data_IF_657712514599
#
_entry.id   IF_657712514599
#
_cell.length_a   1.000
_cell.length_b   1.000
_cell.length_c   1.000
_cell.angle_alpha   90.00
_cell.angle_beta   90.00
_cell.angle_gamma   90.00
#
_symmetry.space_group_name_H-M   'P 1'
#
loop_
_entity.id
_entity.type
_entity.pdbx_description
1 polymer ?
#
# COMPACT_ATOMS: atom_id res chain seq x y z
N UNK A 1 -0.20 -3.24 19.43
CA UNK A 1 -0.80 -2.19 20.16
C UNK A 1 -1.07 -1.06 18.74
N UNK A 2 -2.37 -0.15 18.92
CA UNK A 2 -3.01 0.13 17.91
C UNK A 2 -2.39 1.84 17.38
N UNK A 3 -1.82 1.14 15.76
CA UNK A 3 -1.33 2.72 15.10
C UNK A 3 -2.16 3.66 15.06
N UNK A 4 -2.80 4.55 16.19
CA UNK A 4 -3.87 5.50 16.06
C UNK A 4 -3.15 6.66 15.00
N UNK A 5 -2.97 6.51 13.32
CA UNK A 5 -3.00 7.59 12.40
C UNK A 5 -4.58 8.38 12.65
N UNK A 6 -4.27 9.53 13.38
CA UNK A 6 -4.44 10.81 13.19
C UNK A 6 -4.83 11.76 11.51
N UNK A 7 -5.55 10.88 11.14
CA UNK A 7 -5.65 11.67 9.65
C UNK A 7 -7.24 11.76 9.30
N UNK A 8 -8.10 12.93 9.84
CA UNK A 8 -9.29 13.03 9.46
C UNK A 8 -9.39 14.00 8.25
N UNK A 9 -9.20 13.37 7.22
CA UNK A 9 -10.41 13.63 5.91
C UNK A 9 -11.74 13.15 6.32
N UNK A 10 -12.61 14.26 6.90
CA UNK A 10 -13.88 13.96 6.82
C UNK A 10 -14.75 13.76 5.76
N UNK A 11 -14.42 12.96 4.93
CA UNK A 11 -15.36 12.86 3.47
C UNK A 11 -16.66 12.43 3.92
N UNK A 12 -17.95 13.11 4.21
CA UNK A 12 -19.15 12.36 4.69
C UNK A 12 -19.50 11.76 3.00
N UNK A 13 -19.35 10.39 3.49
CA UNK A 13 -19.91 9.33 2.81
C UNK A 13 -21.19 9.01 2.21
N UNK A 14 -22.01 10.01 1.61
CA UNK A 14 -23.38 9.07 1.41
C UNK A 14 -23.18 8.53 0.83
N UNK A 15 -23.37 7.35 0.64
CA UNK A 15 -23.66 5.77 0.18
C UNK A 15 -24.77 6.02 -0.77
N UNK A 16 -25.04 6.63 -1.77
CA UNK A 16 -25.93 6.47 -2.63
C UNK A 16 -25.49 5.58 -3.84
N UNK A 17 -26.28 4.08 -3.17
CA UNK A 17 -26.09 3.43 -4.31
C UNK A 17 -26.91 3.46 -5.49
N UNK A 18 -26.18 4.37 -6.58
CA UNK A 18 -26.66 4.40 -8.15
C UNK A 18 -26.43 3.26 -8.84
N UNK A 19 -26.91 2.48 -8.74
CA UNK A 19 -27.23 1.71 -10.12
C UNK A 19 -27.29 2.00 -11.25
N UNK A 20 -25.77 2.65 -11.89
CA UNK A 20 -26.02 3.39 -13.37
C UNK A 20 -25.41 2.06 -14.33
N UNK A 21 -26.66 2.03 -14.65
CA UNK A 21 -26.85 1.15 -15.62
C UNK A 21 -26.16 1.84 -17.20
N UNK A 22 -25.06 2.00 -17.04
CA UNK A 22 -24.14 2.52 -17.86
C UNK A 22 -22.44 1.52 -17.72
N UNK A 23 -21.99 0.76 -18.85
CA UNK A 23 -21.28 0.20 -18.75
C UNK A 23 -19.66 0.72 -17.84
N UNK A 24 -19.66 -0.08 -16.59
CA UNK A 24 -19.35 0.65 -15.36
C UNK A 24 -17.93 -0.13 -15.63
N UNK A 25 -17.15 1.28 -15.20
CA UNK A 25 -15.32 0.84 -15.03
C UNK A 25 -15.33 -0.17 -14.71
N UNK A 26 -16.11 -0.36 -13.53
CA UNK A 26 -16.19 -1.43 -12.41
C UNK A 26 -15.09 -2.82 -12.97
N UNK A 27 -15.97 -3.12 -14.21
CA UNK A 27 -15.30 -4.33 -14.63
C UNK A 27 -13.76 -4.09 -15.52
N UNK A 28 -13.42 -3.13 -15.74
CA UNK A 28 -11.85 -2.66 -15.76
C UNK A 28 -11.05 -3.31 -14.60
N UNK A 29 -11.32 -2.80 -13.36
CA UNK A 29 -10.42 -2.72 -12.56
C UNK A 29 -10.80 -4.45 -11.59
N UNK A 30 -11.95 -4.81 -11.80
CA UNK A 30 -12.11 -6.21 -11.13
C UNK A 30 -11.71 -7.80 -11.63
N UNK A 31 -11.09 -7.60 -11.23
CA UNK A 31 -9.70 -9.17 -11.72
C UNK A 31 -9.17 -9.71 -10.41
N UNK A 32 -8.53 -10.69 -10.58
CA UNK A 32 -7.63 -10.93 -9.79
C UNK A 32 -6.22 -10.63 -10.84
N UNK A 33 -5.39 -10.11 -10.03
CA UNK A 33 -3.91 -9.54 -10.38
C UNK A 33 -2.91 -9.86 -9.79
N UNK A 34 -1.65 -10.03 -10.60
CA UNK A 34 -0.32 -10.58 -10.01
C UNK A 34 0.25 -9.02 -10.24
N UNK A 35 0.83 -8.18 -8.95
CA UNK A 35 1.86 -6.90 -8.97
C UNK A 35 2.72 -7.16 -9.47
N UNK A 36 3.09 -6.56 -10.21
CA UNK A 36 4.03 -7.28 -11.72
C UNK A 36 5.67 -5.93 -11.09
N UNK A 37 4.75 -4.59 -11.02
CA UNK A 37 5.82 -3.90 -10.07
C UNK A 37 5.04 -2.81 -9.08
N UNK A 38 5.91 -2.53 -7.91
CA UNK A 38 5.17 -1.58 -6.58
C UNK A 38 6.61 -0.65 -6.39
N UNK A 39 6.07 0.39 -5.92
CA UNK A 39 7.55 1.31 -5.82
C UNK A 39 7.04 2.06 -4.64
N UNK A 40 7.33 2.14 -3.43
CA UNK A 40 7.33 3.43 -2.51
C UNK A 40 8.34 3.85 -2.16
N UNK A 41 7.91 5.27 -2.09
CA UNK A 41 9.27 6.58 -1.48
C UNK A 41 8.85 7.36 -0.28
N UNK A 42 9.44 6.74 0.74
CA UNK A 42 8.75 7.49 1.47
C UNK A 42 9.56 8.69 2.21
N UNK A 43 9.62 9.67 1.96
CA UNK A 43 10.57 10.99 2.64
C UNK A 43 10.12 12.01 3.80
N UNK A 44 11.02 11.67 4.74
CA UNK A 44 10.74 12.31 5.90
C UNK A 44 11.42 13.57 5.96
N UNK A 45 11.42 14.51 6.03
CA UNK A 45 11.71 15.79 6.85
C UNK A 45 12.07 16.21 8.17
N UNK A 46 12.51 16.53 9.01
CA UNK A 46 12.22 16.86 10.50
C UNK A 46 13.94 18.13 10.41
N UNK A 47 13.38 18.86 10.99
CA UNK A 47 14.50 20.06 11.53
C UNK A 47 15.32 20.55 10.11
N UNK A 48 15.20 20.26 8.59
CA UNK A 48 16.57 20.65 8.22
C UNK A 48 17.17 19.15 7.90
N UNK A 49 16.99 17.78 8.52
CA UNK A 49 17.67 16.74 7.91
C UNK A 49 16.53 15.79 7.14
N UNK A 50 17.17 14.77 6.53
CA UNK A 50 16.18 14.22 5.39
C UNK A 50 16.33 12.73 5.40
N UNK A 51 15.67 12.22 5.61
CA UNK A 51 15.06 10.05 5.42
C UNK A 51 14.76 10.18 4.43
N UNK A 52 15.20 9.25 3.57
CA UNK A 52 14.60 9.06 2.28
C UNK A 52 14.72 7.31 2.71
N UNK A 53 13.32 6.80 2.22
CA UNK A 53 12.98 5.22 2.05
C UNK A 53 12.81 5.06 1.20
N UNK A 54 12.88 3.99 0.24
CA UNK A 54 12.86 3.81 -1.10
C UNK A 54 12.86 2.18 -1.14
N UNK A 55 11.54 1.36 -1.47
CA UNK A 55 10.88 0.32 -1.63
C UNK A 55 10.62 -0.14 -3.15
N UNK A 56 11.24 -1.12 -4.03
CA UNK A 56 10.76 -1.45 -5.02
C UNK A 56 10.34 -2.78 -5.11
N UNK A 57 9.36 -3.32 -5.98
CA UNK A 57 9.42 -4.85 -5.81
C UNK A 57 9.15 -5.00 -7.42
N UNK A 58 9.43 -6.15 -7.90
CA UNK A 58 9.59 -6.79 -8.86
C UNK A 58 8.48 -8.27 -8.75
N UNK A 59 8.00 -9.30 -9.69
CA UNK A 59 7.42 -10.46 -9.20
C UNK A 59 8.38 -10.61 -8.44
N UNK A 60 9.04 -11.18 -7.82
CA UNK A 60 10.38 -12.29 -7.77
C UNK A 60 11.36 -11.51 -6.76
N UNK A 61 11.63 -9.93 -6.91
CA UNK A 61 12.78 -9.94 -6.44
C UNK A 61 11.93 -8.29 -5.37
N UNK A 62 12.49 -7.99 -3.65
CA UNK A 62 12.35 -6.54 -3.30
C UNK A 62 13.96 -6.39 -3.11
N UNK A 63 13.79 -4.66 -3.26
CA UNK A 63 14.64 -3.77 -2.80
C UNK A 63 14.20 -2.89 -2.22
N UNK A 64 14.90 -2.51 -0.88
CA UNK A 64 14.61 -1.52 -0.06
C UNK A 64 15.77 -0.59 0.65
N UNK A 65 15.87 0.25 0.14
CA UNK A 65 17.29 1.48 0.30
C UNK A 65 16.81 2.31 1.44
N UNK A 66 17.48 3.20 2.13
CA UNK A 66 17.27 3.81 3.05
C UNK A 66 18.41 4.82 3.52
N UNK A 67 18.31 6.00 3.11
CA UNK A 67 19.33 7.08 2.74
C UNK A 67 19.22 8.36 4.11
N UNK A 68 19.97 8.19 5.07
CA UNK A 68 20.03 9.41 6.20
C UNK A 68 21.84 10.03 6.16
N UNK A 69 21.26 11.50 6.14
CA UNK A 69 22.92 12.22 6.30
C UNK A 69 23.63 11.45 5.29
N UNK A 70 23.33 11.50 3.76
CA UNK A 70 24.13 10.94 2.84
C UNK A 70 24.58 9.74 2.66
N UNK A 71 24.62 8.92 4.20
CA UNK A 71 24.92 7.43 3.94
C UNK A 71 23.64 6.78 3.42
N UNK A 72 23.61 5.74 2.51
CA UNK A 72 22.87 4.91 1.74
C UNK A 72 22.96 3.02 2.48
N UNK A 73 22.12 2.78 2.80
CA UNK A 73 21.73 1.21 3.29
C UNK A 73 20.85 1.03 2.07
N UNK A 74 21.40 -0.79 1.81
CA UNK A 74 20.38 -1.59 0.99
C UNK A 74 20.02 -2.43 1.40
N UNK A 75 19.02 -3.37 1.28
CA UNK A 75 18.23 -4.45 1.93
C UNK A 75 17.72 -5.07 0.60
N UNK A 76 17.99 -5.99 0.17
CA UNK A 76 17.07 -7.15 -0.86
C UNK A 76 16.62 -8.15 -0.08
N UNK A 77 15.63 -9.14 -0.95
CA UNK A 77 14.75 -9.92 -0.52
C UNK A 77 13.71 -10.82 -1.76
N UNK A 78 13.45 -11.20 -1.74
CA UNK A 78 12.67 -12.46 -2.70
C UNK A 78 11.02 -12.11 -2.37
N UNK A 79 9.85 -11.82 -3.29
CA UNK A 79 8.77 -12.21 -3.08
C UNK A 79 8.34 -13.05 -3.84
N UNK A 80 7.71 -13.88 -3.05
CA UNK A 80 6.94 -15.21 -3.15
C UNK A 80 5.81 -15.45 -3.48
N UNK A 81 4.63 -14.20 -3.08
CA UNK A 81 3.24 -14.09 -3.74
C UNK A 81 3.03 -12.42 -3.62
N UNK A 82 2.47 -11.76 -4.25
CA UNK A 82 2.69 -10.13 -4.36
C UNK A 82 1.11 -10.31 -5.23
N UNK A 83 -0.30 -9.82 -4.75
CA UNK A 83 -1.53 -10.48 -5.57
C UNK A 83 -2.37 -9.75 -4.77
N UNK A 84 -3.56 -9.31 -5.92
CA UNK A 84 -4.41 -8.49 -5.58
C UNK A 84 -5.77 -9.38 -6.03
N UNK A 85 -6.99 -9.47 -5.48
CA UNK A 85 -8.26 -9.56 -6.18
C UNK A 85 -8.93 -7.98 -5.91
N UNK A 86 -10.03 -7.99 -6.68
CA UNK A 86 -11.04 -6.94 -6.96
C UNK A 86 -11.96 -7.10 -7.43
N UNK A 87 -12.99 -7.42 -6.66
CA UNK A 87 -14.17 -7.93 -7.02
C UNK A 87 -15.49 -7.43 -7.38
N UNK A 88 -16.31 -7.48 -8.36
CA UNK A 88 -17.35 -6.64 -8.84
C UNK A 88 -18.71 -6.41 -8.16
N UNK A 89 -18.02 -7.02 -6.90
CA UNK A 89 -19.44 -6.58 -5.64
C UNK A 89 -18.88 -5.42 -4.60
N UNK A 90 -17.77 -5.19 -4.82
CA UNK A 90 -17.20 -4.14 -4.08
C UNK A 90 -16.01 -4.20 -3.32
N UNK A 91 -15.93 -6.07 -3.13
CA UNK A 91 -14.32 -6.34 -2.13
C UNK A 91 -13.44 -6.57 -3.01
N UNK A 92 -12.25 -6.48 -1.76
CA UNK A 92 -10.73 -6.73 -2.17
C UNK A 92 -10.25 -7.33 -1.33
N UNK A 93 -9.02 -7.99 -1.76
CA UNK A 93 -8.19 -8.56 -1.06
C UNK A 93 -6.73 -8.31 -1.49
N UNK A 94 -5.51 -8.42 -0.51
CA UNK A 94 -3.95 -8.34 -1.14
C UNK A 94 -3.55 -9.24 -0.32
N UNK A 95 -2.82 -10.07 -0.70
CA UNK A 95 -1.35 -10.74 0.31
C UNK A 95 -0.06 -10.49 -0.65
N UNK A 96 0.65 -10.20 0.19
CA UNK A 96 2.24 -9.63 0.06
C UNK A 96 3.12 -10.79 0.93
N UNK A 97 3.67 -11.19 0.26
CA UNK A 97 4.61 -12.01 1.20
C UNK A 97 6.16 -12.42 0.46
N UNK A 98 7.25 -11.77 1.45
CA UNK A 98 8.29 -11.50 1.06
C UNK A 98 9.47 -12.06 1.94
N UNK A 99 10.22 -12.35 1.63
CA UNK A 99 11.95 -12.92 2.69
C UNK A 99 12.79 -12.15 2.36
N UNK A 100 13.75 -11.64 3.25
CA UNK A 100 14.64 -11.37 3.41
C UNK A 100 15.75 -12.27 4.11
N UNK A 101 16.88 -12.09 3.89
CA UNK A 101 17.79 -12.90 4.92
C UNK A 101 18.91 -12.07 5.18
N UNK A 102 19.44 -11.63 6.31
CA UNK A 102 20.94 -11.27 7.22
C UNK A 102 21.84 -12.38 7.82
N UNK A 103 22.92 -11.98 7.63
CA UNK A 103 23.94 -12.82 8.55
C UNK A 103 24.19 -12.13 10.02
N UNK A 104 24.09 -12.60 11.04
CA UNK A 104 24.68 -11.95 11.99
C UNK A 104 25.26 -13.33 13.08
N UNK A 105 26.64 -12.64 13.21
CA UNK A 105 27.81 -13.74 13.83
C UNK A 105 27.78 -14.76 13.30
N UNK A 106 28.34 -15.02 12.31
CA UNK A 106 28.39 -16.18 11.16
C UNK A 106 26.72 -16.98 10.79
N UNK A 107 26.03 -16.40 11.47
CA UNK A 107 24.97 -17.35 11.59
C UNK A 107 23.86 -16.47 10.39
N UNK A 108 23.30 -17.24 9.22
CA UNK A 108 22.36 -16.93 8.32
C UNK A 108 20.70 -16.95 9.13
N UNK A 109 20.15 -15.90 8.89
CA UNK A 109 19.09 -15.63 9.33
C UNK A 109 17.83 -15.38 8.13
N UNK A 110 17.07 -15.85 8.44
CA UNK A 110 16.15 -15.76 7.62
C UNK A 110 14.50 -15.57 7.74
N UNK A 111 14.23 -14.16 7.59
CA UNK A 111 12.67 -13.45 8.18
C UNK A 111 11.86 -13.69 6.42
N UNK A 112 10.34 -14.26 6.93
CA UNK A 112 9.88 -14.42 6.11
C UNK A 112 8.34 -13.36 6.41
N UNK A 113 7.91 -12.28 6.14
CA UNK A 113 6.73 -11.84 6.27
C UNK A 113 5.89 -11.57 5.30
N UNK A 114 4.47 -12.34 5.63
CA UNK A 114 3.23 -12.32 4.91
C UNK A 114 1.96 -11.28 5.37
N UNK A 115 1.97 -10.33 4.82
CA UNK A 115 0.89 -9.34 4.70
C UNK A 115 -0.57 -9.69 4.08
N UNK A 116 -1.38 -9.96 4.86
CA UNK A 116 -3.13 -10.08 4.40
C UNK A 116 -3.94 -8.77 4.33
N UNK A 117 -4.54 -7.84 3.33
CA UNK A 117 -5.45 -7.37 3.75
C UNK A 117 -7.00 -7.63 3.13
N UNK A 118 -7.88 -7.49 3.74
CA UNK A 118 -8.82 -7.04 2.56
C UNK A 118 -10.06 -6.05 3.46
N UNK A 119 -10.69 -5.63 2.31
CA UNK A 119 -12.20 -4.84 2.58
C UNK A 119 -13.12 -4.68 1.17
N UNK A 120 -13.35 -2.96 1.29
CA UNK A 120 -14.12 -2.42 -0.15
C UNK A 120 -13.56 -1.43 -0.83
N UNK A 121 -13.61 -1.71 -1.91
CA UNK A 121 -13.86 -0.37 -2.77
C UNK A 121 -14.53 0.25 -3.90
N UNK A 122 -14.46 1.54 -4.16
CA UNK A 122 -15.29 2.09 -5.04
C UNK A 122 -14.83 3.70 -5.68
N UNK A 123 -15.10 3.51 -6.82
CA UNK A 123 -14.52 4.61 -7.13
C UNK A 123 -15.29 6.66 -6.86
N UNK A 124 -14.35 7.04 -6.69
CA UNK A 124 -14.89 8.55 -5.89
C UNK A 124 -15.72 9.34 -7.12
N UNK A 125 -16.64 9.79 -7.14
CA UNK A 125 -17.58 10.07 -7.73
C UNK A 125 -16.79 11.63 -8.11
N UNK A 126 -16.85 12.42 -9.27
CA UNK A 126 -16.40 13.73 -10.01
C UNK A 126 -17.27 14.40 -8.93
N UNK A 127 -16.23 15.47 -8.16
CA UNK A 127 -16.98 16.78 -7.01
C UNK A 127 -16.81 17.83 -8.20
N UNK A 128 -17.79 19.19 -8.02
CA UNK A 128 -16.95 20.23 -8.83
C UNK A 128 -16.24 20.91 -8.53
N UNK A 129 -15.31 21.42 -9.63
CA UNK A 129 -14.24 21.36 -9.30
C UNK A 129 -12.74 20.90 -9.07
N UNK A 130 -13.15 19.63 -9.65
CA UNK A 130 -12.50 17.80 -9.57
C UNK A 130 -12.08 18.68 -11.11
N UNK A 131 -10.59 18.63 -10.86
CA UNK A 131 -9.41 18.47 -12.16
C UNK A 131 -9.63 16.73 -12.75
N UNK A 132 -10.10 15.16 -11.95
CA UNK A 132 -9.97 14.18 -12.24
C UNK A 132 -11.43 13.71 -12.95
N UNK A 133 -11.01 13.06 -14.03
CA UNK A 133 -12.60 12.95 -14.34
C UNK A 133 -12.73 11.46 -14.06
N UNK A 134 -14.46 11.18 -14.58
CA UNK A 134 -14.89 10.32 -14.03
C UNK A 134 -14.23 8.91 -13.42
N UNK A 135 -14.25 8.29 -12.47
CA UNK A 135 -13.54 6.81 -12.01
C UNK A 135 -11.80 6.92 -12.07
N UNK A 136 -11.00 8.04 -12.45
CA UNK A 136 -10.16 8.33 -12.02
C UNK A 136 -9.56 8.32 -10.97
N UNK A 137 -10.52 8.25 -9.85
CA UNK A 137 -9.53 7.70 -8.35
C UNK A 137 -10.11 7.00 -8.09
N UNK A 138 -10.11 6.07 -7.17
CA UNK A 138 -10.21 4.42 -6.36
C UNK A 138 -10.13 4.65 -4.97
N UNK A 139 -11.29 4.12 -4.25
CA UNK A 139 -10.87 4.71 -2.74
C UNK A 139 -10.65 2.60 -2.85
N UNK A 140 -9.79 2.29 -1.35
CA UNK A 140 -9.58 0.80 -1.10
C UNK A 140 -9.68 1.06 0.45
N UNK A 141 -10.95 0.65 1.04
CA UNK A 141 -11.16 0.71 2.80
C UNK A 141 -10.68 -0.23 2.78
N UNK A 142 -9.64 -0.54 4.02
CA UNK A 142 -8.74 -1.46 4.69
C UNK A 142 -9.89 -1.70 5.77
N UNK A 143 -10.46 -3.00 6.22
CA UNK A 143 -11.29 -3.57 6.82
C UNK A 143 -10.49 -4.59 8.03
N UNK A 144 -9.51 -4.91 7.14
CA UNK A 144 -8.85 -6.08 8.06
C UNK A 144 -7.34 -6.59 7.73
N UNK A 145 -6.29 -6.15 8.44
CA UNK A 145 -5.18 -6.65 7.80
C UNK A 145 -4.33 -7.51 8.92
N UNK A 146 -3.56 -8.68 8.55
CA UNK A 146 -2.87 -9.56 8.62
C UNK A 146 -1.37 -9.57 8.88
N UNK A 147 -0.42 -9.64 9.22
CA UNK A 147 0.99 -9.81 9.69
C UNK A 147 1.51 -11.08 10.20
N UNK A 148 2.03 -11.64 9.38
CA UNK A 148 2.62 -12.93 10.28
C UNK A 148 3.85 -12.97 9.75
N UNK A 149 4.94 -13.03 10.73
CA UNK A 149 6.54 -12.35 10.49
C UNK A 149 7.19 -14.12 11.05
N UNK A 150 7.89 -14.66 10.24
CA UNK A 150 8.74 -16.18 10.39
C UNK A 150 9.84 -16.08 10.18
N UNK A 151 10.52 -16.13 11.23
CA UNK A 151 12.36 -16.20 11.49
C UNK A 151 12.75 -17.68 11.71
N UNK A 152 13.93 -17.71 10.92
CA UNK A 152 15.15 -19.02 10.88
C UNK A 152 16.07 -18.90 10.91
N UNK A 153 16.93 -19.48 11.48
CA UNK A 153 18.57 -19.49 11.49
C UNK A 153 18.90 -19.95 12.53
N UNK A 154 18.04 -19.41 13.95
CA UNK A 154 18.60 -19.91 15.50
C UNK A 154 17.21 -20.66 15.51
N UNK A 155 16.93 -19.86 16.75
CA UNK A 155 15.47 -20.70 17.33
C UNK A 155 14.34 -20.22 15.77
N UNK A 156 13.57 -20.86 15.84
CA UNK A 156 12.46 -20.67 14.90
C UNK A 156 11.36 -20.21 15.64
N UNK A 157 10.80 -18.75 14.91
CA UNK A 157 9.43 -17.59 15.74
C UNK A 157 8.64 -17.74 15.01
N UNK A 158 7.63 -17.19 15.34
CA UNK A 158 5.94 -16.90 14.53
C UNK A 158 5.90 -16.07 15.38
N UNK A 159 4.92 -14.92 14.85
CA UNK A 159 5.00 -13.68 15.50
C UNK A 159 3.38 -13.19 14.39
N UNK A 160 2.42 -12.73 15.07
CA UNK A 160 0.88 -12.66 14.42
C UNK A 160 0.27 -11.77 14.98
N UNK A 161 0.03 -10.38 14.22
CA UNK A 161 -0.42 -9.45 14.48
C UNK A 161 -1.69 -9.05 13.27
N UNK A 162 -2.71 -8.79 14.10
CA UNK A 162 -4.05 -8.59 13.55
C UNK A 162 -4.65 -7.35 13.85
N UNK A 163 -5.44 -6.71 12.72
CA UNK A 163 -6.17 -5.23 12.74
C UNK A 163 -7.09 -5.54 12.07
N UNK A 164 -8.53 -5.21 12.64
CA UNK A 164 -9.60 -4.84 12.32
C UNK A 164 -10.31 -3.37 12.39
N UNK A 165 -10.44 -2.74 10.93
CA UNK A 165 -10.92 -1.68 10.66
C UNK A 165 -12.31 -0.51 10.63
N UNK A 166 -12.84 -0.39 11.52
CA UNK A 166 -14.35 0.46 10.87
C UNK A 166 -13.98 0.90 9.27
N UNK A 167 -15.03 1.32 8.47
CA UNK A 167 -15.02 1.90 7.35
C UNK A 167 -14.94 3.27 7.30
N UNK A 168 -13.58 3.26 6.73
CA UNK A 168 -13.01 4.90 6.73
C UNK A 168 -12.04 5.22 7.46
N UNK A 169 -11.63 4.27 8.49
CA UNK A 169 -10.52 4.47 9.63
C UNK A 169 -9.18 4.34 8.84
N UNK A 170 -9.18 3.33 7.93
CA UNK A 170 -8.10 2.89 7.19
C UNK A 170 -8.10 3.26 5.81
N UNK A 171 -7.96 3.69 5.06
CA UNK A 171 -8.10 4.08 2.98
C UNK A 171 -7.15 4.52 2.55
N UNK A 172 -6.86 3.84 1.37
CA UNK A 172 -6.15 4.31 0.36
C UNK A 172 -6.90 4.55 -0.77
N UNK A 173 -6.03 5.99 -1.21
CA UNK A 173 -7.24 6.60 -1.96
C UNK A 173 -5.83 6.46 -3.40
N UNK A 174 -5.97 5.76 -4.28
CA UNK A 174 -5.28 5.82 -5.59
C UNK A 174 -5.85 6.42 -6.99
N UNK A 175 -4.99 7.31 -7.47
CA UNK A 175 -4.94 7.65 -9.00
C UNK A 175 -5.19 6.23 -9.81
N UNK A 176 -5.98 6.26 -11.05
CA UNK A 176 -5.66 5.16 -11.91
C UNK A 176 -5.26 5.98 -13.20
N UNK A 177 -3.84 5.53 -13.44
CA UNK A 177 -3.14 5.90 -14.17
C UNK A 177 -3.45 5.05 -15.82
N UNK A 178 -3.24 3.67 -15.50
CA UNK A 178 -4.17 3.06 -16.77
C UNK A 178 -4.67 1.82 -16.39
N UNK A 179 -5.94 1.32 -16.87
CA UNK A 179 -7.02 0.27 -16.62
C UNK A 179 -7.61 -0.24 -18.04
N UNK A 180 -6.48 -0.10 -18.96
CA UNK A 180 -6.71 -0.80 -20.26
C UNK A 180 -6.28 -2.19 -20.61
N UNK A 181 -6.91 -3.37 -20.91
CA UNK A 181 -6.54 -4.61 -21.36
C UNK A 181 -6.39 -5.30 -20.05
N UNK A 182 -5.21 -6.22 -19.83
CA UNK A 182 -4.63 -6.92 -18.71
C UNK A 182 -3.73 -6.01 -17.74
N UNK A 183 -4.25 -5.15 -17.71
CA UNK A 183 -3.28 -4.02 -17.15
C UNK A 183 -4.17 -3.07 -16.16
N UNK A 184 -3.47 -2.64 -15.11
CA UNK A 184 -3.39 -1.70 -14.20
C UNK A 184 -2.60 -1.04 -13.00
N UNK A 185 -2.44 0.49 -13.36
CA UNK A 185 -1.56 1.40 -12.98
C UNK A 185 -2.44 2.33 -12.08
N UNK A 186 -1.81 2.16 -10.61
CA UNK A 186 -2.35 2.57 -9.66
C UNK A 186 -1.30 3.44 -8.59
N UNK A 187 -1.80 4.87 -8.33
CA UNK A 187 -0.46 5.80 -8.17
C UNK A 187 -1.08 6.66 -7.09
N UNK A 188 -0.73 6.44 -5.62
CA UNK A 188 -0.82 7.71 -4.72
C UNK A 188 -0.13 8.31 -3.98
N UNK A 189 -0.22 9.25 -3.57
CA UNK A 189 0.63 10.28 -2.88
C UNK A 189 -0.13 10.71 -1.63
N UNK A 190 0.53 10.48 -0.76
CA UNK A 190 0.08 10.87 0.99
C UNK A 190 1.51 11.96 1.58
N UNK A 191 0.63 13.27 2.01
CA UNK A 191 1.25 13.75 2.54
C UNK A 191 0.48 14.34 4.09
N UNK A 192 1.73 14.27 4.69
CA UNK A 192 1.20 14.45 6.37
C UNK A 192 2.73 15.70 6.83
N UNK A 193 1.83 16.45 7.83
CA UNK A 193 2.83 17.50 8.45
C UNK A 193 2.59 17.70 9.70
N UNK A 194 3.19 17.08 10.56
CA UNK A 194 3.48 17.18 12.15
C UNK A 194 4.16 18.42 12.70
N UNK A 195 3.43 19.12 13.37
CA UNK A 195 3.95 20.59 13.87
C UNK A 195 4.40 20.07 15.48
N UNK A 196 5.20 20.38 16.63
CA UNK A 196 5.20 19.99 17.55
C UNK A 196 6.11 20.80 18.36
N UNK A 197 5.58 22.05 18.98
CA UNK A 197 6.56 23.62 19.46
C UNK A 197 7.17 24.30 18.27
N UNK A 198 8.52 24.30 18.04
CA UNK A 198 9.45 24.76 16.90
C UNK A 198 9.96 23.10 16.49
N UNK A 199 9.52 22.45 16.41
CA UNK A 199 9.45 21.28 15.45
C UNK A 199 8.92 20.98 14.27
N UNK A 200 9.21 20.71 12.91
CA UNK A 200 8.58 20.29 12.01
C UNK A 200 8.55 19.57 11.58
N UNK A 201 7.90 18.18 11.02
CA UNK A 201 8.65 17.29 10.83
C UNK A 201 6.88 17.00 9.53
N UNK A 202 7.84 16.85 8.07
CA UNK A 202 6.92 16.50 6.65
C UNK A 202 7.31 15.09 6.50
N UNK A 203 6.28 14.09 6.60
CA UNK A 203 6.01 12.72 5.87
C UNK A 203 5.52 13.01 4.29
N UNK A 204 5.98 12.70 3.27
CA UNK A 204 5.84 12.59 1.89
C UNK A 204 6.03 11.11 1.52
N UNK A 205 4.73 10.19 1.41
CA UNK A 205 4.96 9.14 0.93
C UNK A 205 4.30 8.88 -0.77
N UNK A 206 5.17 8.52 -1.68
CA UNK A 206 4.70 8.03 -3.10
C UNK A 206 4.24 6.80 -3.08
N UNK A 207 3.09 6.00 -3.62
CA UNK A 207 3.40 4.83 -3.90
C UNK A 207 2.96 4.35 -5.54
N UNK A 208 3.08 3.36 -6.08
CA UNK A 208 3.00 3.35 -7.63
C UNK A 208 2.74 1.85 -7.91
N UNK A 209 1.98 1.13 -8.27
CA UNK A 209 1.73 -0.23 -8.35
C UNK A 209 0.92 -0.51 -9.69
N UNK A 210 2.09 -1.26 -10.25
CA UNK A 210 1.27 -2.45 -11.75
C UNK A 210 1.29 -3.51 -11.58
N UNK A 211 -0.43 -3.68 -12.12
CA UNK A 211 -0.81 -5.14 -11.94
C UNK A 211 -0.89 -6.04 -13.21
N UNK A 212 -0.56 -6.79 -13.63
CA UNK A 212 -1.27 -7.84 -14.92
C UNK A 212 -2.49 -8.36 -14.12
N UNK A 213 -3.22 -8.98 -15.14
CA UNK A 213 -4.05 -9.69 -15.06
C UNK A 213 -3.56 -11.40 -14.77
N UNK A 214 -4.19 -12.31 -13.81
CA UNK A 214 -3.36 -13.70 -13.89
C UNK A 214 -3.97 -14.42 -15.06
#
# INVERSE_FOLDING_TARGET
MKKIIFGTLSVAFLAVAISSCGKSSKGKMANEWKITSYEKNDTQTSNGNQTVIKTSMTETGVTRTTTNGGTTTTSTGTVNTNEMTIDKDGTWTSTQDISGSYVLLGTTYTTNTKTTESGTWSFVAKTKGDEFKKNERVIFNVLTETTTTTQSGGSTGTSTDSYTYASGELVRVYTVKESKGKELELEMTTNNTNTSGSNNSTYVTTTTIVLAEK
#
